data_IF_400558229556
#
_entry.id   IF_400558229556
#
_cell.length_a   1.000
_cell.length_b   1.000
_cell.length_c   1.000
_cell.angle_alpha   90.00
_cell.angle_beta   90.00
_cell.angle_gamma   90.00
#
_symmetry.space_group_name_H-M   'P 1'
#
loop_
_entity.id
_entity.type
_entity.pdbx_description
1 polymer ?
#
# COMPACT_ATOMS: atom_id res chain seq x y z
N UNK A 1 -29.39 36.34 14.97
CA UNK A 1 -28.16 36.31 14.24
C UNK A 1 -27.79 34.83 14.31
N UNK A 2 -26.71 34.55 12.87
CA UNK A 2 -26.13 33.41 12.91
C UNK A 2 -24.87 33.58 13.11
N UNK A 3 -24.58 33.11 13.78
CA UNK A 3 -22.80 32.60 14.13
C UNK A 3 -22.15 31.87 12.75
N UNK A 4 -20.97 31.65 13.16
CA UNK A 4 -19.78 31.45 11.88
C UNK A 4 -20.16 29.37 12.06
N UNK A 5 -20.52 28.92 13.01
CA UNK A 5 -20.56 27.64 12.96
C UNK A 5 -21.56 27.05 12.49
N UNK A 6 -22.81 27.92 12.57
CA UNK A 6 -24.68 28.03 11.99
C UNK A 6 -24.22 27.98 10.78
N UNK A 7 -23.39 28.74 10.29
CA UNK A 7 -23.40 29.33 8.57
C UNK A 7 -22.91 28.09 8.16
N UNK A 8 -21.82 27.78 8.68
CA UNK A 8 -21.29 26.49 7.98
C UNK A 8 -21.69 25.04 7.87
N UNK A 9 -22.67 24.87 9.37
CA UNK A 9 -23.45 24.11 9.22
C UNK A 9 -24.92 23.91 8.03
N UNK A 10 -25.37 24.93 8.28
CA UNK A 10 -26.93 25.27 7.12
C UNK A 10 -25.82 24.90 6.09
N UNK A 11 -24.99 25.21 5.08
CA UNK A 11 -24.61 25.04 4.28
C UNK A 11 -23.97 23.50 3.63
N UNK A 12 -23.63 22.88 4.74
CA UNK A 12 -23.17 21.49 4.81
C UNK A 12 -24.18 20.72 4.65
N UNK A 13 -25.20 21.13 4.93
CA UNK A 13 -26.42 20.39 5.67
C UNK A 13 -27.24 20.39 4.03
N UNK A 14 -26.57 21.44 3.25
CA UNK A 14 -27.85 21.34 2.07
C UNK A 14 -27.05 20.71 0.79
N UNK A 15 -26.00 20.05 1.38
CA UNK A 15 -25.10 19.41 0.03
C UNK A 15 -25.00 17.78 0.39
N UNK A 16 -25.09 17.47 -0.77
CA UNK A 16 -25.09 15.84 -1.03
C UNK A 16 -23.59 15.35 -2.08
N UNK A 17 -22.59 14.71 -1.39
CA UNK A 17 -21.16 14.15 -2.63
C UNK A 17 -21.83 13.56 -3.81
N UNK A 18 -20.95 14.35 -4.83
CA UNK A 18 -21.76 13.97 -6.60
C UNK A 18 -21.63 12.43 -6.92
N UNK A 19 -22.55 11.55 -7.51
CA UNK A 19 -22.03 10.01 -7.55
C UNK A 19 -20.80 9.81 -7.96
N UNK A 20 -20.08 8.53 -7.93
CA UNK A 20 -19.19 8.20 -7.33
C UNK A 20 -18.65 7.63 -9.27
N UNK A 21 -17.37 8.11 -9.80
CA UNK A 21 -17.11 7.75 -11.18
C UNK A 21 -15.76 6.78 -11.20
N UNK A 22 -15.79 6.13 -12.04
CA UNK A 22 -14.47 4.98 -12.32
C UNK A 22 -14.26 5.88 -13.13
N UNK A 23 -12.71 5.95 -12.69
CA UNK A 23 -11.91 6.91 -13.75
C UNK A 23 -10.12 6.45 -13.54
N UNK A 24 -9.46 6.28 -14.94
CA UNK A 24 -7.91 5.54 -14.77
C UNK A 24 -7.16 6.25 -13.31
N UNK A 25 -6.10 5.87 -13.07
CA UNK A 25 -5.01 6.25 -11.83
C UNK A 25 -4.59 7.18 -12.29
N UNK A 26 -4.17 7.47 -13.32
CA UNK A 26 -3.53 8.55 -13.77
C UNK A 26 -4.58 9.96 -14.23
N UNK A 27 -5.86 9.70 -13.89
CA UNK A 27 -6.83 10.98 -13.52
C UNK A 27 -7.41 10.64 -12.66
N UNK A 28 -7.21 9.87 -11.35
CA UNK A 28 -7.20 9.57 -10.05
C UNK A 28 -6.61 10.84 -8.90
N UNK A 29 -5.90 11.51 -9.54
CA UNK A 29 -4.94 12.13 -8.76
C UNK A 29 -5.82 13.64 -8.09
N UNK A 30 -5.63 13.54 -6.56
CA UNK A 30 -6.98 14.50 -5.91
C UNK A 30 -7.82 14.67 -5.79
N UNK A 31 -8.86 13.33 -6.43
CA UNK A 31 -9.70 13.15 -6.44
C UNK A 31 -10.07 12.25 -4.44
N UNK A 32 -11.26 11.98 -4.40
CA UNK A 32 -11.85 11.45 -2.83
C UNK A 32 -12.00 9.79 -3.27
N UNK A 33 -11.11 8.65 -2.53
CA UNK A 33 -12.03 7.45 -3.00
C UNK A 33 -13.38 6.97 -2.24
N UNK A 34 -14.01 6.98 -3.88
CA UNK A 34 -15.44 6.59 -3.26
C UNK A 34 -15.79 5.26 -2.26
N UNK A 35 -15.00 4.55 -2.21
CA UNK A 35 -15.27 3.59 -1.55
C UNK A 35 -13.29 2.84 -0.98
N UNK A 36 -13.19 1.81 0.16
CA UNK A 36 -12.08 1.39 1.08
C UNK A 36 -11.48 0.42 -0.51
N UNK A 37 -9.97 0.70 -0.80
CA UNK A 37 -9.37 -0.32 -2.04
C UNK A 37 -8.76 -1.50 -0.95
N UNK A 38 -8.84 -2.98 -1.28
CA UNK A 38 -8.34 -4.03 -0.92
C UNK A 38 -7.01 -4.58 -1.17
N UNK A 39 -6.55 -4.42 -0.96
CA UNK A 39 -4.98 -5.75 -1.56
C UNK A 39 -6.00 -6.59 -2.16
N UNK A 40 -5.49 -7.47 -3.72
CA UNK A 40 -5.68 -8.60 -4.43
C UNK A 40 -5.12 -9.40 -4.04
N UNK A 41 -3.66 -9.30 -3.36
CA UNK A 41 -2.72 -10.00 -3.69
C UNK A 41 -1.73 -9.56 -2.53
N UNK A 42 -0.78 -10.60 -1.98
CA UNK A 42 -0.25 -10.52 -0.99
C UNK A 42 1.63 -9.63 -1.43
N UNK A 43 1.90 -9.04 -0.74
CA UNK A 43 3.40 -7.90 -1.43
C UNK A 43 4.27 -8.58 -0.37
N UNK A 44 5.13 -8.83 -0.24
CA UNK A 44 5.53 -9.29 -1.66
C UNK A 44 4.58 -10.86 -1.91
N UNK A 45 4.62 -11.51 -2.90
CA UNK A 45 3.79 -12.37 -3.10
C UNK A 45 4.99 -13.68 -3.05
N UNK A 46 5.58 -13.73 -2.38
CA UNK A 46 6.63 -15.26 -2.49
C UNK A 46 7.39 -14.57 -1.51
N UNK A 47 8.53 -15.40 -0.74
CA UNK A 47 9.56 -15.11 -0.17
C UNK A 47 10.73 -14.83 -1.17
N UNK A 48 11.47 -13.67 -0.64
CA UNK A 48 12.48 -13.16 -1.73
C UNK A 48 13.44 -12.98 -1.04
N UNK A 49 14.75 -12.95 -1.05
CA UNK A 49 15.83 -11.91 -0.65
C UNK A 49 16.18 -10.58 -0.56
N UNK A 50 16.02 -9.96 0.28
CA UNK A 50 16.07 -8.62 0.64
C UNK A 50 17.64 -7.89 -0.56
N UNK A 51 18.63 -8.39 -0.19
CA UNK A 51 20.09 -8.15 -0.75
C UNK A 51 20.38 -9.21 -1.36
N UNK A 52 21.22 -9.16 -2.29
CA UNK A 52 22.53 -10.06 -2.73
C UNK A 52 23.70 -10.27 -1.96
N UNK A 53 23.29 -11.73 -2.35
CA UNK A 53 24.12 -12.69 -1.50
C UNK A 53 23.78 -14.40 -1.75
N UNK A 54 24.37 -14.72 -0.90
CA UNK A 54 23.75 -16.36 -0.48
C UNK A 54 22.66 -17.00 0.08
N UNK A 55 21.61 -17.90 -0.35
CA UNK A 55 20.75 -18.45 0.61
C UNK A 55 21.57 -19.77 1.19
N UNK A 56 21.53 -19.79 2.76
CA UNK A 56 21.66 -21.24 3.50
C UNK A 56 20.68 -21.41 4.24
N UNK A 57 20.74 -22.40 5.36
CA UNK A 57 19.61 -22.39 6.22
C UNK A 57 20.46 -22.48 7.40
N UNK A 58 20.07 -21.54 8.54
CA UNK A 58 20.34 -20.58 9.53
C UNK A 58 21.34 -21.32 10.12
N UNK A 59 21.41 -23.01 10.32
CA UNK A 59 21.90 -23.60 11.47
C UNK A 59 23.31 -24.54 10.28
N UNK A 60 23.08 -24.12 9.60
CA UNK A 60 23.87 -25.05 8.08
C UNK A 60 25.93 -24.26 8.21
N UNK A 61 25.68 -23.59 8.96
CA UNK A 61 27.14 -23.14 8.20
C UNK A 61 27.53 -22.24 10.17
N UNK A 62 29.31 -22.84 10.02
CA UNK A 62 29.72 -21.91 11.03
C UNK A 62 30.70 -21.15 10.72
N UNK A 63 30.73 -20.52 11.76
CA UNK A 63 31.66 -18.81 11.52
C UNK A 63 33.17 -19.47 11.63
N UNK A 64 33.78 -18.67 10.29
CA UNK A 64 34.61 -18.81 9.73
C UNK A 64 35.67 -20.58 8.78
N UNK A 65 34.19 -20.84 8.68
CA UNK A 65 34.17 -21.84 7.40
C UNK A 65 33.35 -21.54 6.43
N UNK A 66 34.12 -22.03 5.39
CA UNK A 66 33.80 -22.12 3.67
C UNK A 66 32.61 -22.81 3.60
N UNK A 67 31.94 -22.20 2.58
CA UNK A 67 30.82 -22.62 2.38
C UNK A 67 30.61 -22.68 0.83
N UNK A 68 30.40 -23.79 0.37
CA UNK A 68 30.42 -24.12 -1.09
C UNK A 68 28.82 -23.75 -1.91
N UNK A 69 29.32 -22.66 -2.87
CA UNK A 69 28.26 -22.50 -3.46
C UNK A 69 27.45 -23.73 -4.35
N UNK A 70 26.05 -24.05 -4.35
CA UNK A 70 25.93 -25.11 -5.28
C UNK A 70 25.03 -24.93 -5.64
N UNK A 71 24.49 -23.65 -6.45
CA UNK A 71 23.50 -23.29 -7.58
C UNK A 71 23.37 -21.88 -7.48
N UNK A 72 23.21 -21.73 -8.53
CA UNK A 72 22.74 -19.88 -8.89
C UNK A 72 21.08 -19.98 -9.50
N UNK A 73 20.20 -19.20 -9.01
CA UNK A 73 18.99 -18.55 -9.09
C UNK A 73 18.82 -17.64 -10.10
#
# INVERSE_FOLDING_TARGET
MLNYNQAIQIVLNTLSPLPPAQLPLARAGGKVLAASTAARWDQPMNDNSAMDGYAFAADSVDVDSPVEVVDFI
#
